data_IF_329230519045
#
_entry.id   IF_329230519045
#
_cell.length_a   1.000
_cell.length_b   1.000
_cell.length_c   1.000
_cell.angle_alpha   90.00
_cell.angle_beta   90.00
_cell.angle_gamma   90.00
#
_symmetry.space_group_name_H-M   'P 1'
#
loop_
_entity.id
_entity.type
_entity.pdbx_description
1 polymer ?
#
# COMPACT_ATOMS: atom_id res chain seq x y z
N UNK A 1 10.90 2.09 9.46
CA UNK A 1 12.02 1.57 8.94
C UNK A 1 12.35 2.53 8.34
N UNK A 2 12.17 3.47 7.84
CA UNK A 2 13.25 4.69 7.14
C UNK A 2 13.60 5.65 8.03
N UNK A 3 13.78 5.93 9.68
CA UNK A 3 14.37 6.36 10.47
C UNK A 3 15.99 5.35 10.36
N UNK A 4 15.78 3.99 10.64
CA UNK A 4 16.58 3.25 10.46
C UNK A 4 17.71 3.87 9.53
N UNK A 5 16.96 3.54 8.25
CA UNK A 5 17.82 3.93 6.89
C UNK A 5 18.24 5.23 6.37
N UNK A 6 17.59 6.89 7.29
CA UNK A 6 18.29 7.70 7.76
C UNK A 6 19.59 8.07 8.06
N UNK A 7 19.70 6.79 9.45
CA UNK A 7 20.81 6.70 10.24
C UNK A 7 21.99 6.11 9.75
N UNK A 8 21.64 5.45 8.97
CA UNK A 8 23.24 5.37 7.77
C UNK A 8 23.01 5.88 6.65
N UNK A 9 22.34 6.80 6.06
CA UNK A 9 22.47 7.48 4.76
C UNK A 9 22.04 7.08 4.10
N UNK A 10 21.02 5.89 3.69
CA UNK A 10 20.64 4.92 2.67
C UNK A 10 19.46 5.47 2.21
N UNK A 11 18.28 6.29 2.84
CA UNK A 11 17.04 6.62 2.43
C UNK A 11 16.99 7.36 1.38
N UNK A 12 17.80 8.24 1.25
CA UNK A 12 17.19 8.85 -0.11
C UNK A 12 18.01 7.72 -1.47
N UNK A 13 18.96 6.76 -1.05
CA UNK A 13 18.93 5.85 -2.56
C UNK A 13 17.74 5.31 -2.68
N UNK A 14 16.96 3.97 -1.13
CA UNK A 14 16.36 3.40 -1.41
C UNK A 14 14.76 3.80 -1.79
N UNK A 15 14.88 5.52 -1.33
CA UNK A 15 13.29 6.07 -1.69
C UNK A 15 13.72 6.46 -3.44
N UNK A 16 13.96 6.17 -4.08
CA UNK A 16 14.65 6.94 -5.19
C UNK A 16 15.18 8.74 -5.73
N UNK A 17 15.18 9.23 -4.53
CA UNK A 17 15.66 10.58 -3.98
C UNK A 17 16.91 10.70 -5.08
N UNK A 18 17.93 9.69 -4.54
CA UNK A 18 19.12 9.83 -5.21
C UNK A 18 19.09 8.94 -6.29
N UNK A 19 19.73 9.29 -7.38
CA UNK A 19 19.67 8.18 -8.86
C UNK A 19 21.01 8.18 -9.26
N UNK A 20 21.70 7.51 -9.40
CA UNK A 20 22.98 7.59 -10.53
C UNK A 20 22.84 7.90 -11.79
N UNK A 21 23.39 9.19 -11.92
CA UNK A 21 23.58 9.32 -13.54
C UNK A 21 24.69 9.30 -14.34
N UNK A 22 24.85 9.09 -15.42
CA UNK A 22 26.13 8.36 -16.47
C UNK A 22 27.60 9.71 -15.67
N UNK A 23 27.52 10.44 -15.80
CA UNK A 23 27.85 11.82 -15.79
C UNK A 23 28.91 11.71 -14.22
N UNK A 24 27.47 11.28 -13.35
CA UNK A 24 28.17 11.15 -11.99
C UNK A 24 29.72 10.94 -11.75
N UNK A 25 30.36 11.40 -10.92
CA UNK A 25 32.21 10.94 -10.36
C UNK A 25 31.85 9.31 -10.05
N UNK A 26 33.37 8.84 -10.26
CA UNK A 26 33.28 7.68 -10.10
C UNK A 26 32.98 7.47 -8.35
N UNK A 27 33.38 8.37 -7.61
CA UNK A 27 33.48 8.57 -6.05
C UNK A 27 31.94 8.32 -5.86
N UNK A 28 31.15 9.21 -6.56
CA UNK A 28 29.28 9.24 -6.09
C UNK A 28 29.34 7.96 -6.07
N UNK A 29 29.21 7.67 -7.35
CA UNK A 29 28.89 6.29 -7.72
C UNK A 29 29.18 4.96 -6.78
N UNK A 30 30.69 5.00 -6.21
CA UNK A 30 31.18 3.99 -5.67
C UNK A 30 30.05 4.22 -3.92
N UNK A 31 29.78 5.30 -3.56
CA UNK A 31 29.03 5.52 -2.66
C UNK A 31 27.69 5.27 -2.84
N UNK A 32 27.35 5.85 -3.98
CA UNK A 32 25.77 5.24 -4.11
C UNK A 32 25.60 3.65 -3.68
N UNK A 33 26.64 2.70 -4.76
CA UNK A 33 26.43 1.44 -4.31
C UNK A 33 26.48 1.11 -3.03
N UNK A 34 27.70 1.43 -2.42
CA UNK A 34 28.30 1.18 -1.03
C UNK A 34 26.62 1.44 0.08
N UNK A 35 26.17 2.65 -0.36
CA UNK A 35 24.68 2.68 0.74
C UNK A 35 23.91 1.70 0.32
N UNK A 36 23.15 1.62 -1.43
CA UNK A 36 22.41 0.84 -1.23
C UNK A 36 22.55 -0.65 -0.69
N UNK A 37 23.73 -1.38 -1.04
CA UNK A 37 23.91 -2.36 -0.29
C UNK A 37 23.65 -2.68 1.45
N UNK A 38 24.09 -1.28 1.95
CA UNK A 38 23.93 -1.45 3.14
C UNK A 38 22.49 -1.75 3.49
N UNK A 39 21.57 -0.28 2.75
CA UNK A 39 20.12 -0.69 3.02
C UNK A 39 19.63 -2.09 2.47
N UNK A 40 20.09 -2.53 1.31
CA UNK A 40 20.08 -4.13 1.29
C UNK A 40 20.00 -5.12 2.55
N UNK A 41 20.96 -5.31 3.32
CA UNK A 41 21.35 -5.89 4.41
C UNK A 41 20.25 -5.38 5.44
N UNK A 42 20.11 -4.12 5.93
CA UNK A 42 19.23 -3.79 6.69
C UNK A 42 17.91 -3.96 6.49
N UNK A 43 17.17 -4.12 5.40
CA UNK A 43 15.71 -4.46 4.89
C UNK A 43 15.57 -5.95 5.24
N UNK A 44 16.91 -6.87 4.72
CA UNK A 44 16.63 -8.62 4.88
C UNK A 44 16.85 -8.25 6.50
N UNK A 45 17.61 -8.13 7.03
CA UNK A 45 17.47 -8.06 8.85
C UNK A 45 16.49 -8.23 9.55
N UNK A 46 15.15 -7.22 8.71
CA UNK A 46 13.76 -6.73 8.96
C UNK A 46 13.07 -7.50 8.40
N UNK A 47 12.93 -8.21 8.01
CA UNK A 47 11.90 -9.08 6.88
C UNK A 47 11.62 -10.56 7.62
N UNK A 48 10.54 -11.23 7.77
CA UNK A 48 10.63 -12.37 8.63
C UNK A 48 10.78 -13.39 7.30
N UNK A 49 10.82 -14.87 7.52
CA UNK A 49 10.77 -15.44 6.66
C UNK A 49 9.54 -15.71 5.35
N UNK A 50 8.67 -15.66 6.02
CA UNK A 50 7.43 -14.86 4.57
C UNK A 50 7.60 -13.88 3.70
N UNK A 51 8.36 -13.08 3.69
CA UNK A 51 8.62 -11.69 3.14
C UNK A 51 10.07 -12.10 2.36
N UNK A 52 11.24 -13.06 3.45
CA UNK A 52 11.70 -13.49 2.56
C UNK A 52 11.63 -13.93 1.68
N UNK A 53 10.88 -15.06 1.69
CA UNK A 53 10.44 -15.63 0.63
C UNK A 53 10.12 -15.18 -0.73
N UNK A 54 8.92 -14.27 -0.27
CA UNK A 54 8.37 -13.39 -1.48
C UNK A 54 9.78 -12.34 -1.96
N UNK A 55 10.87 -11.88 -1.37
CA UNK A 55 11.88 -10.80 -1.83
C UNK A 55 12.22 -11.94 -2.97
N UNK A 56 12.89 -12.82 -2.45
CA UNK A 56 13.57 -14.17 -3.33
C UNK A 56 12.90 -14.57 -5.01
N UNK A 57 11.17 -14.84 -4.23
CA UNK A 57 10.56 -15.17 -6.08
C UNK A 57 10.18 -14.62 -6.56
N UNK A 58 10.20 -12.72 -6.30
CA UNK A 58 9.65 -11.75 -7.23
C UNK A 58 11.32 -11.00 -7.48
N UNK A 59 12.50 -10.75 -7.23
CA UNK A 59 13.67 -10.46 -7.52
C UNK A 59 14.64 -11.20 -8.04
N UNK A 60 15.29 -10.68 -9.35
CA UNK A 60 16.41 -11.53 -9.82
C UNK A 60 17.13 -11.52 -8.74
N UNK A 61 18.19 -12.18 -8.82
CA UNK A 61 19.78 -12.70 -7.70
C UNK A 61 20.50 -11.19 -7.54
N UNK A 62 20.52 -10.35 -9.12
CA UNK A 62 20.95 -9.34 -9.03
C UNK A 62 19.94 -8.08 -8.09
N UNK A 63 19.09 -7.85 -8.83
CA UNK A 63 18.24 -6.88 -8.19
C UNK A 63 17.83 -7.23 -6.34
N UNK A 64 18.13 -8.41 -5.80
CA UNK A 64 17.67 -8.63 -4.79
C UNK A 64 19.05 -8.37 -3.53
N UNK A 65 20.40 -8.30 -4.00
CA UNK A 65 21.09 -7.27 -3.73
C UNK A 65 21.03 -6.12 -3.41
N UNK A 66 19.97 -5.08 -4.29
CA UNK A 66 19.91 -3.71 -3.98
C UNK A 66 18.99 -3.52 -2.87
N UNK A 67 19.18 -2.35 -2.22
CA UNK A 67 18.18 -2.24 -1.27
C UNK A 67 17.41 -1.08 -1.75
N UNK A 68 17.37 -0.55 -2.82
CA UNK A 68 15.99 0.25 -3.82
C UNK A 68 15.10 -0.75 -4.70
N UNK A 69 15.91 -1.91 -5.10
CA UNK A 69 14.84 -2.62 -5.39
C UNK A 69 14.01 -3.67 -4.60
N UNK A 70 14.67 -4.38 -3.32
CA UNK A 70 13.40 -4.21 -2.60
C UNK A 70 12.63 -3.78 -1.48
N UNK A 71 13.05 -2.26 -1.21
CA UNK A 71 12.30 -1.21 -0.95
C UNK A 71 10.93 -1.22 -2.00
N UNK A 72 11.56 -1.18 -3.19
CA UNK A 72 10.46 -0.59 -4.46
C UNK A 72 9.57 -1.89 -4.36
N UNK A 73 9.83 -3.28 -4.40
CA UNK A 73 9.20 -4.55 -4.28
C UNK A 73 8.24 -4.29 -2.94
N UNK A 74 8.84 -4.06 -2.03
CA UNK A 74 8.03 -4.11 -0.55
C UNK A 74 6.62 -3.19 -0.44
N UNK A 75 7.24 -1.77 -0.91
CA UNK A 75 6.29 -0.91 -0.94
C UNK A 75 5.45 -1.07 -2.59
N UNK A 76 5.49 -1.61 -3.23
CA UNK A 76 4.64 -1.92 -4.12
C UNK A 76 3.42 -3.30 -3.45
N UNK A 77 4.06 -4.37 -2.75
CA UNK A 77 3.07 -5.42 -2.12
C UNK A 77 2.37 -4.44 -1.15
N UNK A 78 2.66 -3.23 -0.32
CA UNK A 78 1.76 -2.98 0.70
C UNK A 78 1.68 -1.97 0.73
N UNK A 79 1.66 -1.33 -1.16
CA UNK A 79 0.98 0.17 -1.20
C UNK A 79 -0.79 0.20 -1.12
N UNK A 80 -1.23 -1.01 -0.80
CA UNK A 80 -2.54 -1.10 -0.81
C UNK A 80 -3.27 -1.05 -2.40
N UNK A 81 -2.32 -0.31 -2.71
CA UNK A 81 -3.08 0.18 -4.19
C UNK A 81 -3.31 -0.43 -5.84
N UNK A 82 -2.85 -2.00 -5.41
CA UNK A 82 -2.52 -3.11 -6.59
C UNK A 82 -4.06 -3.53 -6.89
N UNK A 83 -4.47 -3.83 -8.20
CA UNK A 83 -4.97 -4.27 -8.71
C UNK A 83 -6.18 -4.93 -7.70
N UNK A 84 -5.79 -5.87 -7.33
CA UNK A 84 -6.64 -6.89 -6.78
C UNK A 84 -7.18 -6.47 -5.40
N UNK A 85 -6.55 -5.69 -4.25
CA UNK A 85 -6.62 -4.68 -3.56
C UNK A 85 -8.25 -3.61 -3.89
N UNK A 86 -7.66 -2.99 -4.48
CA UNK A 86 -8.69 -2.53 -5.11
C UNK A 86 -10.19 -2.83 -5.52
N UNK A 87 -10.21 -3.96 -6.26
CA UNK A 87 -11.32 -5.10 -6.92
C UNK A 87 -11.91 -5.67 -5.44
N UNK A 88 -11.21 -6.35 -4.36
CA UNK A 88 -11.30 -6.85 -3.20
C UNK A 88 -12.29 -5.79 -2.36
N UNK A 89 -11.70 -4.23 -2.23
CA UNK A 89 -12.21 -3.11 -1.90
C UNK A 89 -13.34 -2.58 -2.39
N UNK A 90 -13.84 -2.58 -3.70
CA UNK A 90 -15.35 -2.41 -4.41
C UNK A 90 -16.04 -3.44 -4.21
N UNK A 91 -15.57 -4.65 -4.47
CA UNK A 91 -16.74 -5.49 -4.40
C UNK A 91 -17.28 -5.32 -3.16
N UNK A 92 -16.67 -5.44 -1.95
CA UNK A 92 -17.16 -4.77 -0.50
C UNK A 92 -17.87 -4.12 -0.31
N UNK A 93 -17.82 -3.32 -0.33
CA UNK A 93 -18.69 -1.64 -1.15
C UNK A 93 -20.10 -1.95 -1.55
N UNK A 94 -20.06 -2.65 -2.82
CA UNK A 94 -20.97 -3.18 -3.97
C UNK A 94 -21.89 -4.21 -2.54
N UNK A 95 -21.29 -5.17 -1.95
CA UNK A 95 -22.28 -5.97 -1.51
C UNK A 95 -22.28 -5.31 -0.28
N UNK A 96 -21.97 -4.21 0.31
CA UNK A 96 -22.75 -3.80 1.54
C UNK A 96 -24.58 -3.62 1.62
N UNK A 97 -24.88 -4.35 2.59
CA UNK A 97 -26.35 -4.25 2.73
C UNK A 97 -26.77 -3.55 3.85
N UNK A 98 -27.76 -3.11 4.21
CA UNK A 98 -28.54 -3.06 5.40
C UNK A 98 -29.18 -4.36 5.97
N UNK A 99 -28.33 -4.79 6.90
CA UNK A 99 -29.57 -6.07 8.14
C UNK A 99 -29.79 -5.71 9.28
N UNK A 100 -31.22 -5.20 9.55
CA UNK A 100 -31.30 -5.11 11.06
C UNK A 100 -31.17 -4.53 11.84
N UNK A 101 -30.07 -3.31 11.81
CA UNK A 101 -29.38 -2.89 12.97
C UNK A 101 -28.63 -1.58 11.85
N UNK A 102 -28.91 -0.59 11.94
CA UNK A 102 -28.63 1.09 11.73
C UNK A 102 -26.96 0.91 11.91
N UNK A 103 -26.42 0.47 13.42
CA UNK A 103 -25.73 0.44 14.17
C UNK A 103 -24.91 -0.76 13.43
N UNK A 104 -24.67 -1.71 12.99
CA UNK A 104 -24.03 -2.14 12.54
C UNK A 104 -23.44 -2.25 11.43
N UNK A 105 -24.70 -1.61 10.39
CA UNK A 105 -24.45 -0.97 9.16
C UNK A 105 -23.60 0.34 9.43
N UNK A 106 -23.58 1.20 9.92
CA UNK A 106 -22.47 2.13 9.76
C UNK A 106 -21.16 1.63 10.51
N UNK A 107 -21.18 0.94 11.31
CA UNK A 107 -19.56 0.52 11.91
C UNK A 107 -19.15 -0.50 10.70
N UNK A 108 -20.04 -1.51 9.91
CA UNK A 108 -19.30 -1.77 8.41
C UNK A 108 -19.34 -0.76 7.69
N UNK A 109 -20.42 0.13 7.10
CA UNK A 109 -19.58 1.32 5.94
C UNK A 109 -18.49 1.89 6.30
N UNK A 110 -18.11 2.45 7.35
CA UNK A 110 -17.32 3.05 8.40
C UNK A 110 -15.75 1.84 7.62
N UNK A 111 -15.80 0.63 8.12
CA UNK A 111 -14.51 -0.40 8.14
C UNK A 111 -14.36 -0.66 6.17
N UNK A 112 -15.55 -0.27 5.73
CA UNK A 112 -15.48 -0.70 4.07
C UNK A 112 -15.02 0.36 3.63
N UNK A 113 -14.78 2.11 3.99
CA UNK A 113 -14.87 3.01 3.67
C UNK A 113 -12.97 3.26 4.20
N UNK A 114 -12.49 2.88 5.04
CA UNK A 114 -11.39 2.81 5.26
C UNK A 114 -10.48 1.60 4.56
N UNK A 115 -10.91 0.25 4.33
CA UNK A 115 -10.60 -0.22 3.27
C UNK A 115 -10.34 0.39 1.68
N UNK A 116 -11.54 1.17 1.08
CA UNK A 116 -11.73 2.12 0.10
C UNK A 116 -10.16 2.86 -0.27
N UNK A 117 -9.94 3.30 0.89
CA UNK A 117 -9.01 4.34 1.44
C UNK A 117 -7.80 4.17 1.04
N UNK A 118 -7.63 2.73 1.76
CA UNK A 118 -6.48 2.32 2.29
C UNK A 118 -6.01 1.65 0.65
N UNK A 119 -7.42 0.96 -0.01
CA UNK A 119 -6.41 0.82 -1.84
C UNK A 119 -6.42 1.48 -2.40
N UNK A 120 -6.30 3.02 -2.69
CA UNK A 120 -6.53 4.01 -3.13
C UNK A 120 -7.48 3.92 -4.32
N UNK A 121 -8.65 3.45 -4.12
CA UNK A 121 -9.87 3.08 -4.63
C UNK A 121 -10.27 4.87 -4.95
N UNK A 122 -10.20 5.17 -6.64
CA UNK A 122 -10.52 6.84 -7.02
C UNK A 122 -11.84 7.64 -6.94
N UNK A 123 -12.81 6.85 -5.92
CA UNK A 123 -14.20 7.10 -5.73
C UNK A 123 -13.76 8.05 -4.85
N UNK A 124 -15.33 9.09 -5.61
CA UNK A 124 -15.48 10.59 -4.55
C UNK A 124 -16.16 10.60 -3.68
N UNK A 125 -16.13 11.17 -2.50
CA UNK A 125 -16.76 11.30 -1.15
C UNK A 125 -18.53 11.55 -1.50
N UNK A 126 -18.81 12.17 -2.33
CA UNK A 126 -20.02 12.21 -2.70
C UNK A 126 -20.64 11.19 -3.53
N UNK A 127 -20.00 10.77 -4.05
CA UNK A 127 -20.88 9.60 -4.97
C UNK A 127 -20.54 8.35 -4.11
N UNK A 128 -19.28 8.02 -3.05
CA UNK A 128 -19.66 7.16 -2.15
C UNK A 128 -20.74 7.53 -0.73
N UNK A 129 -20.76 8.27 -0.41
CA UNK A 129 -22.09 9.03 0.43
C UNK A 129 -23.19 8.52 -0.20
N UNK A 130 -23.40 9.07 -1.62
CA UNK A 130 -24.84 8.80 -2.67
C UNK A 130 -24.81 7.07 -2.05
N UNK A 131 -24.40 6.71 -2.59
CA UNK A 131 -24.26 4.95 -2.60
C UNK A 131 -24.51 3.79 -1.32
N UNK A 132 -23.63 4.62 -0.39
CA UNK A 132 -24.23 4.03 0.80
C UNK A 132 -25.31 4.65 1.54
N UNK A 133 -25.81 5.52 1.07
CA UNK A 133 -27.83 6.04 1.64
C UNK A 133 -28.20 5.10 0.35
N UNK A 134 -27.79 4.79 -0.88
CA UNK A 134 -28.94 3.82 -1.52
C UNK A 134 -29.32 2.56 -0.78
N UNK A 135 -28.32 2.15 0.29
CA UNK A 135 -28.24 0.98 0.54
C UNK A 135 -29.23 1.20 1.57
N UNK A 136 -30.02 1.86 2.10
CA UNK A 136 -30.71 2.29 3.66
C UNK A 136 -32.22 1.89 2.96
N UNK A 137 -32.82 1.24 4.30
CA UNK A 137 -34.43 0.64 3.83
C UNK A 137 -35.27 1.97 2.98
N UNK A 138 -35.38 2.27 2.11
CA UNK A 138 -36.17 2.85 2.00
C UNK A 138 -37.83 3.25 2.61
N UNK A 139 -38.11 3.74 3.51
CA UNK A 139 -39.12 4.00 3.99
C UNK A 139 -40.35 3.68 3.79
N UNK A 140 -41.04 2.61 3.49
CA UNK A 140 -42.36 2.22 3.17
C UNK A 140 -43.28 3.20 3.71
N UNK A 141 -43.79 4.40 3.24
CA UNK A 141 -44.59 5.32 3.75
C UNK A 141 -46.30 5.10 3.83
N UNK A 142 -46.19 3.62 3.45
CA UNK A 142 -47.45 3.29 2.77
C UNK A 142 -48.32 2.61 3.88
N UNK A 143 -47.34 2.79 5.27
CA UNK A 143 -48.21 1.86 6.33
C UNK A 143 -48.78 2.80 7.54
N UNK A 144 -49.25 4.19 7.10
CA UNK A 144 -49.53 4.51 8.27
C UNK A 144 -50.35 5.88 8.11
N UNK A 145 -51.69 5.34 7.29
CA UNK A 145 -53.31 5.57 7.00
C UNK A 145 -53.57 5.03 6.77
#
# INVERSE_FOLDING_TARGET
MKSKLNKIGAWQVVNGEKQLKEEDKRDEKVEYYRLDQVASNKLVEHLDSNHLGYVSQSLLQTESSSGYSIWRLLKHKYAGNDHISKDLALDKFLELQYIDSMANFIAEAQAINHRLVTAKVGLDNQVKTSMVLRKLPTLDVQTIL
#
